data_IF_055975598355
#
_entry.id   IF_055975598355
#
_cell.length_a   1.000
_cell.length_b   1.000
_cell.length_c   1.000
_cell.angle_alpha   90.00
_cell.angle_beta   90.00
_cell.angle_gamma   90.00
#
_symmetry.space_group_name_H-M   'P 1'
#
loop_
_entity.id
_entity.type
_entity.pdbx_description
1 polymer ?
#
# COMPACT_ATOMS: atom_id res chain seq x y z
N UNK A 1 12.56 13.97 12.23
CA UNK A 1 13.43 13.12 11.61
C UNK A 1 13.54 12.97 10.34
N UNK A 2 15.21 12.59 9.87
CA UNK A 2 15.13 12.38 8.51
C UNK A 2 14.24 12.05 7.43
N UNK A 3 13.42 10.93 7.96
CA UNK A 3 13.22 9.43 7.53
C UNK A 3 11.70 9.77 7.84
N UNK A 4 10.96 10.59 8.63
CA UNK A 4 9.97 10.58 9.14
C UNK A 4 8.91 9.99 7.94
N UNK A 5 8.86 10.61 6.94
CA UNK A 5 7.87 10.51 5.81
C UNK A 5 8.09 9.92 4.67
N UNK A 6 9.16 8.23 5.32
CA UNK A 6 9.51 7.52 4.24
C UNK A 6 8.85 6.33 4.05
N UNK A 7 8.59 5.43 2.75
CA UNK A 7 8.10 3.89 2.92
C UNK A 7 9.28 3.24 2.11
N UNK A 8 9.16 1.79 2.90
CA UNK A 8 9.86 1.12 2.07
C UNK A 8 9.04 0.16 0.87
N UNK A 9 9.88 -0.14 0.16
CA UNK A 9 8.90 -1.19 -0.70
C UNK A 9 10.26 -2.18 -1.33
N UNK A 10 9.53 -3.47 -2.25
CA UNK A 10 9.88 -4.03 -2.95
C UNK A 10 9.20 -4.58 -3.88
N UNK A 11 9.66 -5.16 -4.93
CA UNK A 11 8.67 -6.02 -5.53
C UNK A 11 8.60 -7.35 -5.58
N UNK A 12 7.45 -7.54 -5.94
CA UNK A 12 7.08 -9.36 -5.52
C UNK A 12 7.12 -9.85 -6.78
N UNK A 13 8.39 -11.51 -6.68
CA UNK A 13 8.39 -12.10 -8.38
C UNK A 13 9.08 -11.32 -9.07
N UNK A 14 9.47 -10.29 -9.26
CA UNK A 14 10.04 -9.61 -10.16
C UNK A 14 11.35 -8.71 -9.40
N UNK A 15 12.64 -8.21 -10.53
CA UNK A 15 13.58 -7.38 -9.97
C UNK A 15 13.16 -6.41 -11.07
N UNK A 16 12.73 -4.91 -10.88
CA UNK A 16 12.85 -4.37 -11.48
C UNK A 16 13.65 -3.02 -11.35
N UNK A 17 14.18 -2.35 -12.88
CA UNK A 17 15.17 -1.82 -13.04
C UNK A 17 15.19 -0.33 -11.87
N UNK A 18 16.04 0.45 -11.86
CA UNK A 18 16.35 1.37 -10.85
C UNK A 18 15.51 2.76 -11.55
N UNK A 19 15.88 2.71 -12.24
CA UNK A 19 15.54 4.08 -13.06
C UNK A 19 13.89 3.63 -14.01
N UNK A 20 13.69 2.80 -14.01
CA UNK A 20 12.36 2.32 -14.60
C UNK A 20 11.21 2.51 -12.97
N UNK A 21 11.59 1.78 -11.82
CA UNK A 21 11.17 2.52 -10.69
C UNK A 21 11.19 3.70 -10.71
N UNK A 22 11.99 4.64 -10.66
CA UNK A 22 12.36 6.22 -10.63
C UNK A 22 10.90 6.60 -10.94
N UNK A 23 11.26 6.68 -12.46
CA UNK A 23 10.64 7.59 -13.52
C UNK A 23 8.87 6.90 -13.50
N UNK A 24 8.52 5.73 -13.28
CA UNK A 24 7.19 5.31 -12.94
C UNK A 24 6.85 5.54 -11.83
N UNK A 25 7.36 5.66 -10.80
CA UNK A 25 6.45 5.70 -9.65
C UNK A 25 6.76 7.63 -9.40
N UNK A 26 7.56 8.02 -9.81
CA UNK A 26 7.96 9.64 -9.22
C UNK A 26 6.74 10.36 -10.06
N UNK A 27 6.79 9.99 -11.61
CA UNK A 27 5.41 10.27 -12.31
C UNK A 27 4.26 9.95 -12.04
N UNK A 28 3.56 8.83 -11.32
CA UNK A 28 2.57 8.28 -10.74
C UNK A 28 2.35 9.12 -9.73
N UNK A 29 3.12 9.19 -8.44
CA UNK A 29 2.78 9.87 -7.39
C UNK A 29 2.84 11.34 -7.20
N UNK A 30 3.38 12.22 -8.38
CA UNK A 30 3.84 13.31 -8.12
C UNK A 30 2.61 14.08 -8.14
N UNK A 31 1.57 13.62 -8.26
CA UNK A 31 -0.07 14.45 -8.57
C UNK A 31 -0.30 13.98 -7.14
N UNK A 32 0.28 13.72 -5.85
CA UNK A 32 0.01 13.69 -4.30
C UNK A 32 0.47 14.28 -3.91
N UNK A 33 2.25 14.34 -4.33
CA UNK A 33 2.99 15.34 -3.79
C UNK A 33 4.80 14.69 -4.37
N UNK A 34 5.98 15.61 -4.31
CA UNK A 34 6.98 15.26 -4.63
C UNK A 34 7.64 13.99 -3.43
N UNK A 35 8.19 13.20 -4.57
CA UNK A 35 8.69 11.96 -4.33
C UNK A 35 10.03 11.64 -4.26
N UNK A 36 11.04 11.44 -3.44
CA UNK A 36 12.46 11.08 -4.05
C UNK A 36 12.72 9.50 -3.68
N UNK A 37 12.89 8.82 -5.57
CA UNK A 37 13.15 7.15 -5.10
C UNK A 37 14.52 7.01 -5.02
N UNK A 38 14.89 6.04 -4.00
CA UNK A 38 16.19 6.14 -3.44
C UNK A 38 16.54 4.75 -3.41
N UNK A 39 17.60 4.22 -3.87
CA UNK A 39 17.89 2.05 -3.68
C UNK A 39 18.37 2.32 -2.26
N UNK A 40 17.49 0.96 -1.99
CA UNK A 40 17.85 0.28 -0.70
C UNK A 40 19.23 -0.98 -0.96
N UNK A 41 19.72 -1.69 0.51
CA UNK A 41 20.07 -2.56 -0.28
C UNK A 41 19.30 -3.98 -0.29
N UNK A 42 19.54 -4.74 -1.00
CA UNK A 42 19.07 -6.08 -1.70
C UNK A 42 17.74 -6.01 -2.46
N UNK A 43 17.79 -5.10 -3.26
CA UNK A 43 16.44 -4.74 -4.12
C UNK A 43 15.44 -3.77 -3.40
N UNK A 44 15.46 -3.65 -2.45
CA UNK A 44 14.41 -2.64 -1.67
C UNK A 44 14.30 -1.26 -2.41
N UNK A 45 14.04 -0.69 -2.11
CA UNK A 45 13.68 1.02 -2.85
C UNK A 45 12.94 1.89 -1.41
N UNK A 46 13.54 3.00 -1.20
CA UNK A 46 12.64 3.86 -0.41
C UNK A 46 12.59 4.89 -1.12
N UNK A 47 11.04 5.78 -0.78
CA UNK A 47 10.03 6.25 -1.06
C UNK A 47 10.31 7.83 0.18
N UNK A 48 10.83 8.79 -0.15
CA UNK A 48 10.69 9.87 0.58
C UNK A 48 9.73 10.95 0.00
N UNK A 49 9.07 11.12 0.72
CA UNK A 49 7.71 12.34 0.90
C UNK A 49 8.30 13.19 1.26
N UNK A 50 7.77 14.41 0.51
CA UNK A 50 7.67 15.88 1.31
C UNK A 50 6.91 16.12 2.58
N UNK A 51 5.97 15.47 2.31
CA UNK A 51 4.68 15.50 3.32
C UNK A 51 4.04 13.84 3.17
N UNK A 52 3.50 14.14 5.00
CA UNK A 52 2.74 12.96 5.48
C UNK A 52 1.87 12.48 4.76
N UNK A 53 0.90 13.60 4.51
CA UNK A 53 -0.19 13.53 3.98
C UNK A 53 -0.16 12.57 2.39
N UNK A 54 0.49 13.00 1.64
CA UNK A 54 1.43 12.08 0.57
C UNK A 54 1.64 10.57 0.60
N UNK A 55 2.49 10.50 1.69
CA UNK A 55 3.13 9.22 2.02
C UNK A 55 2.15 8.48 2.54
N UNK A 56 0.89 9.05 3.40
CA UNK A 56 0.04 8.19 4.38
C UNK A 56 -1.21 7.94 2.80
N UNK A 57 -1.56 8.72 1.71
CA UNK A 57 -2.21 8.13 0.85
C UNK A 57 -1.39 7.17 -0.16
N UNK A 58 -0.45 7.06 -0.30
CA UNK A 58 0.44 6.11 -1.11
C UNK A 58 0.71 4.81 -0.94
N UNK A 59 0.56 4.63 0.73
CA UNK A 59 0.21 3.53 1.27
C UNK A 59 -0.74 3.07 1.55
N UNK A 60 -2.28 3.70 1.60
CA UNK A 60 -3.84 3.55 1.97
C UNK A 60 -4.29 3.11 0.20
N UNK A 61 -3.45 3.86 -0.84
CA UNK A 61 -4.16 3.28 -1.87
C UNK A 61 -3.28 2.71 -2.93
N UNK A 62 -2.32 1.46 -2.65
CA UNK A 62 -2.29 0.68 -2.92
C UNK A 62 -3.11 -0.26 -3.34
N UNK A 63 -3.12 -1.72 -4.20
CA UNK A 63 -1.56 -1.84 -4.07
C UNK A 63 -0.92 -0.94 -5.99
N UNK A 64 0.12 -1.14 -6.01
CA UNK A 64 1.01 -0.61 -6.79
C UNK A 64 1.76 -1.32 -7.89
N UNK A 65 1.76 -1.12 -9.05
CA UNK A 65 2.82 -2.37 -9.88
C UNK A 65 3.57 -0.90 -10.58
N UNK A 66 4.53 -2.09 -11.18
CA UNK A 66 5.42 -1.20 -12.11
C UNK A 66 5.68 -2.75 -13.43
N UNK A 67 5.40 -2.59 -14.52
CA UNK A 67 5.47 -3.70 -15.40
C UNK A 67 4.77 -4.67 -14.52
N UNK A 68 3.72 -4.84 -14.30
CA UNK A 68 2.73 -5.80 -13.81
C UNK A 68 3.74 -6.59 -12.69
N UNK A 69 4.69 -6.06 -11.88
CA UNK A 69 5.52 -6.49 -10.78
C UNK A 69 4.94 -5.27 -9.77
N UNK A 70 3.71 -6.01 -8.44
CA UNK A 70 3.39 -5.52 -7.19
C UNK A 70 4.69 -5.29 -6.53
N UNK A 71 4.27 -3.74 -6.19
CA UNK A 71 5.01 -3.10 -5.29
C UNK A 71 4.45 -3.39 -3.65
N UNK A 72 5.62 -4.50 -3.01
CA UNK A 72 4.84 -4.08 -1.36
C UNK A 72 5.40 -2.79 -0.47
N UNK A 73 4.82 -1.92 0.09
CA UNK A 73 5.01 -1.32 0.72
C UNK A 73 4.51 -1.13 2.28
N UNK A 74 6.09 -0.66 3.09
CA UNK A 74 5.48 -0.05 4.51
C UNK A 74 6.21 1.09 4.56
N UNK A 75 5.70 1.53 6.02
CA UNK A 75 6.26 2.78 6.76
C UNK A 75 7.58 2.51 7.51
N UNK A 76 8.86 3.34 6.91
CA UNK A 76 10.10 3.17 7.26
C UNK A 76 10.22 3.19 8.61
N UNK A 77 10.61 2.61 9.50
CA UNK A 77 11.08 2.64 11.03
C UNK A 77 12.44 2.73 11.34
N UNK A 78 12.99 3.84 12.38
CA UNK A 78 14.30 3.12 12.98
C UNK A 78 14.72 2.13 13.50
N UNK A 79 16.06 1.65 12.78
CA UNK A 79 16.16 0.22 13.38
C UNK A 79 16.02 -0.75 12.48
N UNK A 80 15.40 -0.71 11.20
CA UNK A 80 14.42 -2.04 10.39
C UNK A 80 15.91 -2.48 9.32
N UNK A 81 15.91 -3.75 9.29
CA UNK A 81 17.21 -4.72 8.46
C UNK A 81 16.13 -4.01 7.31
N UNK A 82 17.10 -3.74 5.94
CA UNK A 82 16.79 -3.55 4.42
C UNK A 82 16.85 -5.18 4.53
N UNK A 83 17.09 -6.14 4.87
CA UNK A 83 16.86 -7.50 4.46
C UNK A 83 15.43 -7.95 4.03
N UNK A 84 15.80 -8.69 2.99
CA UNK A 84 14.74 -8.87 2.52
C UNK A 84 14.28 -10.02 3.58
N UNK A 85 13.73 -9.86 4.96
CA UNK A 85 12.98 -10.15 5.76
C UNK A 85 11.74 -11.04 4.67
N UNK A 86 11.51 -11.99 5.13
CA UNK A 86 10.30 -11.75 3.97
C UNK A 86 8.64 -11.39 4.67
N UNK A 87 8.59 -10.10 3.94
CA UNK A 87 7.19 -9.94 4.57
C UNK A 87 6.42 -10.95 4.51
N UNK A 88 6.18 -11.06 5.86
CA UNK A 88 5.52 -12.54 6.24
C UNK A 88 4.19 -12.36 5.75
N UNK A 89 3.71 -11.05 5.82
CA UNK A 89 2.55 -10.46 5.13
C UNK A 89 2.94 -9.05 4.70
N UNK A 90 2.26 -8.57 3.64
CA UNK A 90 1.81 -7.54 3.22
C UNK A 90 0.14 -6.56 3.49
N UNK A 91 0.73 -5.49 3.89
CA UNK A 91 -1.08 -4.97 3.62
C UNK A 91 -1.96 -4.56 2.19
N UNK A 92 -2.82 -5.01 1.99
CA UNK A 92 -3.83 -4.71 1.12
C UNK A 92 -4.78 -4.80 0.93
N UNK A 93 -5.35 -3.39 0.04
CA UNK A 93 -6.72 -3.13 0.30
C UNK A 93 -7.51 -4.01 -0.65
N UNK A 94 -8.21 -4.80 -0.22
CA UNK A 94 -9.03 -5.38 -1.33
C UNK A 94 -10.35 -4.64 -1.35
N UNK A 95 -10.87 -4.96 -2.28
CA UNK A 95 -12.45 -3.80 -2.87
C UNK A 95 -13.44 -5.56 -3.20
N UNK A 96 -14.21 -5.27 -2.36
CA UNK A 96 -15.22 -6.25 -2.32
C UNK A 96 -16.38 -5.59 -3.20
N UNK A 97 -16.80 -5.63 -4.40
CA UNK A 97 -17.70 -5.31 -5.48
C UNK A 97 -18.79 -6.41 -5.22
N UNK A 98 -20.59 -5.28 -5.44
CA UNK A 98 -21.63 -5.89 -5.40
C UNK A 98 -21.83 -7.17 -4.09
N UNK A 99 -21.49 -6.38 -3.01
CA UNK A 99 -21.68 -6.76 -2.06
C UNK A 99 -23.28 -6.32 -1.90
N UNK A 100 -24.08 -7.30 -1.18
CA UNK A 100 -25.52 -7.05 -0.75
C UNK A 100 -25.48 -5.95 0.35
N UNK A 101 -26.95 -4.89 -0.18
CA UNK A 101 -26.57 -3.98 1.51
C UNK A 101 -26.88 -4.67 2.60
N UNK A 102 -27.60 -5.53 2.50
CA UNK A 102 -27.85 -6.28 4.08
C UNK A 102 -26.92 -6.68 4.64
N UNK A 103 -25.96 -7.47 3.69
CA UNK A 103 -24.58 -8.12 4.52
C UNK A 103 -23.25 -6.51 4.18
N UNK A 104 -23.51 -5.19 4.29
CA UNK A 104 -22.81 -3.86 4.18
C UNK A 104 -22.91 -3.20 5.91
N UNK A 105 -22.63 -4.78 6.87
CA UNK A 105 -21.68 -4.43 8.10
C UNK A 105 -20.29 -4.43 8.27
N UNK A 106 -19.61 -4.14 9.55
CA UNK A 106 -18.42 -4.42 9.67
C UNK A 106 -17.90 -5.90 10.10
N UNK A 107 -19.06 -6.69 10.89
CA UNK A 107 -18.58 -8.45 10.85
C UNK A 107 -19.03 -8.91 9.81
N UNK A 108 -19.61 -8.62 8.31
CA UNK A 108 -19.85 -9.04 7.61
C UNK A 108 -18.94 -8.83 6.25
N UNK A 109 -18.62 -7.62 6.42
CA UNK A 109 -17.73 -7.59 5.43
C UNK A 109 -15.95 -8.28 6.27
N UNK A 110 -15.82 -8.17 7.29
CA UNK A 110 -14.44 -8.67 7.83
C UNK A 110 -14.38 -9.86 7.62
N UNK A 111 -15.76 -10.50 7.98
CA UNK A 111 -15.73 -12.32 7.81
C UNK A 111 -15.90 -12.37 6.33
N UNK A 112 -16.12 -11.78 4.99
CA UNK A 112 -15.67 -12.31 3.66
C UNK A 112 -14.48 -11.69 3.71
N UNK A 113 -13.95 -10.83 4.10
CA UNK A 113 -11.99 -10.12 3.85
C UNK A 113 -11.75 -11.33 5.00
N UNK A 114 -11.97 -12.30 5.57
CA UNK A 114 -10.97 -13.17 6.62
C UNK A 114 -10.57 -14.60 5.89
N UNK A 115 -11.25 -14.51 4.12
CA UNK A 115 -10.92 -15.65 3.52
C UNK A 115 -9.26 -15.43 2.98
N UNK A 116 -9.00 -14.29 2.76
CA UNK A 116 -7.62 -13.47 2.03
C UNK A 116 -6.77 -12.92 3.01
N UNK A 117 -6.86 -12.83 4.50
CA UNK A 117 -5.93 -12.46 5.34
C UNK A 117 -6.42 -11.96 6.45
N UNK A 118 -5.77 -11.49 7.75
CA UNK A 118 -6.30 -10.83 9.02
C UNK A 118 -6.95 -9.57 8.51
N UNK A 119 -8.67 -8.84 8.58
CA UNK A 119 -9.16 -7.96 8.13
C UNK A 119 -8.56 -6.94 9.11
N UNK A 120 -7.73 -6.05 9.11
CA UNK A 120 -7.61 -4.42 9.94
C UNK A 120 -7.91 -3.49 9.99
N UNK A 121 -8.84 -2.95 8.84
CA UNK A 121 -9.61 -1.71 9.03
C UNK A 121 -10.50 -1.40 7.27
N UNK A 122 -10.97 -0.86 7.71
CA UNK A 122 -12.69 -0.51 6.39
C UNK A 122 -11.84 1.16 6.28
N UNK A 123 -11.87 1.33 4.88
CA UNK A 123 -11.98 2.88 4.64
C UNK A 123 -13.22 3.59 5.17
N UNK A 124 -13.10 4.94 4.84
CA UNK A 124 -14.25 5.80 5.81
C UNK A 124 -15.36 5.79 5.11
N UNK A 125 -15.40 5.66 3.64
CA UNK A 125 -16.55 5.16 3.02
C UNK A 125 -17.45 4.29 3.45
N UNK A 126 -16.43 2.71 3.44
CA UNK A 126 -17.07 1.56 3.42
C UNK A 126 -17.56 1.21 4.82
N UNK A 127 -16.90 1.78 5.96
CA UNK A 127 -17.18 2.19 7.35
C UNK A 127 -18.51 3.24 7.65
N UNK A 128 -18.69 4.08 7.37
CA UNK A 128 -20.14 5.51 6.98
C UNK A 128 -21.46 4.43 6.31
N UNK A 129 -20.91 3.65 5.37
CA UNK A 129 -21.95 3.41 4.69
C UNK A 129 -22.48 4.24 3.46
N UNK A 130 -21.98 5.29 3.23
CA UNK A 130 -22.59 6.55 2.67
C UNK A 130 -22.52 5.98 0.79
N UNK A 131 -21.65 5.02 0.59
CA UNK A 131 -21.93 4.92 -0.99
C UNK A 131 -21.51 2.95 -0.74
N UNK A 132 -22.59 2.82 -1.69
CA UNK A 132 -22.85 0.93 -1.29
C UNK A 132 -22.06 0.24 -3.20
N UNK A 133 -21.19 0.90 -3.37
CA UNK A 133 -20.79 0.72 -4.74
C UNK A 133 -20.07 -0.53 -4.88
N UNK A 134 -19.04 -0.26 -3.50
CA UNK A 134 -17.88 -1.53 -3.15
C UNK A 134 -17.78 -1.45 -2.10
N UNK A 135 -17.41 -2.44 -1.36
CA UNK A 135 -16.17 -1.78 0.59
C UNK A 135 -14.78 -2.11 0.17
N UNK A 136 -13.95 -1.28 0.56
CA UNK A 136 -12.56 -1.80 0.80
C UNK A 136 -12.22 -1.83 2.25
N UNK A 137 -11.92 -3.26 2.35
CA UNK A 137 -11.04 -3.69 3.63
C UNK A 137 -9.72 -4.16 3.17
N UNK A 138 -9.14 -3.24 4.18
CA UNK A 138 -7.45 -3.78 4.64
C UNK A 138 -7.29 -4.87 5.32
N UNK A 139 -6.31 -5.54 4.65
CA UNK A 139 -5.93 -7.20 5.23
C UNK A 139 -4.59 -7.16 4.83
#
# INVERSE_FOLDING_TARGET
KSWANTLVGYFIGKRIPFKVVKDQLENKWEKWGSVQVITGANGNFLFKFDNSASCDFVLSNGPWDVWGAYLALRRWEEGMSLCKDPFSSILVWVKLANVPPELWTRPCLSYVASALGAPLCMDAITYAGIRKNFARVCV
#
